data_IF_201467990865
#
_entry.id   IF_201467990865
#
_cell.length_a   1.000
_cell.length_b   1.000
_cell.length_c   1.000
_cell.angle_alpha   90.00
_cell.angle_beta   90.00
_cell.angle_gamma   90.00
#
_symmetry.space_group_name_H-M   'P 1'
#
loop_
_entity.id
_entity.type
_entity.pdbx_description
1 polymer ?
#
# COMPACT_ATOMS: atom_id res chain seq x y z
N UNK A 1 -21.00 -7.25 -9.97
CA UNK A 1 -19.98 -7.29 -9.06
C UNK A 1 -19.68 -6.14 -8.70
N UNK A 2 -19.77 -6.29 -7.68
CA UNK A 2 -19.24 -5.09 -6.68
C UNK A 2 -17.64 -5.15 -6.85
N UNK A 3 -17.09 -3.91 -7.42
CA UNK A 3 -15.85 -3.10 -7.27
C UNK A 3 -15.60 -2.19 -6.31
N UNK A 4 -14.59 -2.00 -5.74
CA UNK A 4 -14.14 -0.33 -5.10
C UNK A 4 -13.72 0.73 -6.07
N UNK A 5 -13.89 1.90 -5.76
CA UNK A 5 -13.81 3.61 -6.18
C UNK A 5 -12.30 3.20 -6.98
N UNK A 6 -11.59 2.68 -6.19
CA UNK A 6 -9.71 2.52 -6.68
C UNK A 6 -10.07 1.76 -7.86
N UNK A 7 -10.92 0.20 -8.41
CA UNK A 7 -11.10 -0.51 -9.39
C UNK A 7 -11.57 0.22 -10.19
N UNK A 8 -12.57 1.05 -10.23
CA UNK A 8 -13.18 2.20 -11.14
C UNK A 8 -12.05 2.51 -11.69
N UNK A 9 -11.47 3.69 -10.76
CA UNK A 9 -10.24 4.68 -11.58
C UNK A 9 -9.32 4.19 -12.16
N UNK A 10 -8.87 2.44 -11.70
CA UNK A 10 -8.12 1.70 -12.73
C UNK A 10 -8.85 1.77 -14.09
N UNK A 11 -9.79 1.64 -13.98
CA UNK A 11 -10.46 0.84 -15.24
C UNK A 11 -10.23 2.23 -16.14
N UNK A 12 -10.59 3.72 -15.51
CA UNK A 12 -10.99 4.51 -16.47
C UNK A 12 -10.29 5.88 -16.34
N UNK A 13 -9.08 5.80 -15.76
CA UNK A 13 -7.77 7.03 -15.79
C UNK A 13 -6.55 6.51 -16.26
N UNK A 14 -6.66 5.38 -17.14
CA UNK A 14 -5.31 5.02 -17.95
C UNK A 14 -3.95 5.45 -16.95
N UNK A 15 -3.10 5.78 -17.47
CA UNK A 15 -1.34 5.06 -17.03
C UNK A 15 -0.74 6.22 -16.23
N UNK A 16 -1.21 6.26 -14.74
CA UNK A 16 -0.02 6.51 -14.04
C UNK A 16 0.60 5.45 -13.17
N UNK A 17 1.99 5.87 -12.41
CA UNK A 17 2.26 4.53 -11.26
C UNK A 17 1.45 4.65 -10.18
N UNK A 18 1.65 3.50 -9.86
CA UNK A 18 0.75 3.18 -8.33
C UNK A 18 1.43 2.68 -7.34
N UNK A 19 1.70 3.49 -6.28
CA UNK A 19 2.42 3.16 -5.25
C UNK A 19 1.15 2.68 -4.13
N UNK A 20 1.20 1.29 -3.62
CA UNK A 20 0.03 0.66 -2.85
C UNK A 20 1.23 1.12 -1.79
N UNK A 21 -0.15 0.97 -0.43
CA UNK A 21 0.44 0.85 0.86
C UNK A 21 -0.89 -0.06 1.66
N UNK A 22 -0.05 -1.05 2.14
CA UNK A 22 -1.49 -1.68 3.18
C UNK A 22 -0.77 -2.39 4.35
N UNK A 23 -1.49 -2.94 5.41
CA UNK A 23 -0.58 -3.58 6.47
C UNK A 23 -1.96 -3.91 7.70
N UNK A 24 -1.50 -3.74 8.98
CA UNK A 24 -2.28 -3.81 10.23
C UNK A 24 -2.26 -2.05 10.30
N UNK A 25 -1.33 -1.75 10.92
CA UNK A 25 -0.88 -0.38 11.61
C UNK A 25 0.38 0.56 10.62
N UNK A 26 0.05 1.72 10.52
CA UNK A 26 1.45 2.91 10.37
C UNK A 26 0.64 3.00 8.76
N UNK A 27 -0.56 2.30 8.41
CA UNK A 27 -0.76 3.16 6.53
C UNK A 27 -0.89 4.04 6.33
N UNK A 28 -1.78 4.81 7.21
CA UNK A 28 -1.93 6.39 6.89
C UNK A 28 -0.50 7.09 6.93
N UNK A 29 -0.25 7.32 7.66
CA UNK A 29 1.68 7.86 8.32
C UNK A 29 2.20 7.25 7.25
N UNK A 30 2.42 6.12 6.97
CA UNK A 30 3.55 5.71 5.75
C UNK A 30 3.06 6.26 4.64
N UNK A 31 1.42 6.23 4.10
CA UNK A 31 0.94 6.76 3.05
C UNK A 31 1.39 8.09 2.91
N UNK A 32 1.08 9.06 4.15
CA UNK A 32 1.27 10.45 3.78
C UNK A 32 2.85 11.08 3.84
N UNK A 33 3.79 10.32 4.55
CA UNK A 33 4.94 10.82 4.68
C UNK A 33 5.75 10.31 3.24
N UNK A 34 5.40 8.86 2.55
CA UNK A 34 5.31 8.97 1.18
C UNK A 34 5.24 9.70 0.47
N UNK A 35 3.93 10.64 0.19
CA UNK A 35 3.46 11.50 -0.69
C UNK A 35 3.57 12.69 -0.34
N UNK A 36 4.53 13.16 1.04
CA UNK A 36 5.09 14.36 0.87
C UNK A 36 6.47 14.38 0.95
N UNK A 37 7.22 12.98 0.64
CA UNK A 37 8.82 12.94 0.12
C UNK A 37 8.46 13.46 -1.17
N UNK A 38 7.54 12.57 -1.80
CA UNK A 38 7.32 12.50 -3.65
C UNK A 38 7.10 13.91 -3.74
N UNK A 39 5.99 14.40 -2.76
CA UNK A 39 5.71 15.92 -3.52
C UNK A 39 6.65 16.50 -3.22
N UNK A 40 7.97 17.03 -2.56
CA UNK A 40 8.78 17.21 -2.33
C UNK A 40 9.72 17.28 -3.34
N UNK A 41 9.84 16.24 -3.31
CA UNK A 41 11.23 16.01 -4.87
C UNK A 41 10.16 16.27 -6.15
N UNK A 42 9.14 17.31 -6.12
CA UNK A 42 8.76 17.53 -7.41
C UNK A 42 8.09 16.79 -8.17
N UNK A 43 7.53 15.78 -7.87
CA UNK A 43 6.52 14.57 -8.55
C UNK A 43 5.14 15.17 -8.39
N UNK A 44 4.28 14.70 -9.15
CA UNK A 44 3.03 15.18 -9.67
C UNK A 44 1.97 13.67 -8.59
N UNK A 45 1.29 14.15 -8.21
CA UNK A 45 1.19 12.98 -7.11
C UNK A 45 -0.66 13.67 -6.68
N UNK A 46 -1.31 12.08 -6.59
CA UNK A 46 -2.41 11.95 -6.15
C UNK A 46 -2.60 11.23 -4.87
N UNK A 47 -2.94 11.42 -3.98
CA UNK A 47 -3.30 10.82 -2.84
C UNK A 47 -4.69 10.19 -2.45
N UNK A 48 -5.08 9.15 -2.08
CA UNK A 48 -6.29 8.88 -1.20
C UNK A 48 -6.55 7.24 -1.43
N UNK A 49 -6.88 6.67 -1.21
CA UNK A 49 -7.67 5.37 -1.12
C UNK A 49 -8.34 5.05 0.49
N UNK A 50 -7.80 4.55 0.95
CA UNK A 50 -8.83 4.43 2.78
C UNK A 50 -8.72 5.52 3.50
N UNK A 51 -7.94 6.60 3.03
CA UNK A 51 -7.62 7.66 3.40
C UNK A 51 -7.91 8.90 2.90
N UNK A 52 -8.19 9.67 3.65
CA UNK A 52 -9.35 11.17 3.04
C UNK A 52 -10.26 11.14 2.11
N UNK A 53 -9.75 11.70 1.39
CA UNK A 53 -10.82 11.84 -0.19
C UNK A 53 -10.92 10.39 -1.05
N UNK A 54 -12.18 10.07 -1.37
CA UNK A 54 -12.06 8.65 -2.38
C UNK A 54 -10.84 8.92 -4.03
N UNK A 55 -10.55 7.65 -4.06
CA UNK A 55 -10.13 8.10 -5.31
C UNK A 55 -10.57 8.33 -6.87
N UNK A 56 -11.69 8.40 -6.61
CA UNK A 56 -12.74 8.18 -7.96
C UNK A 56 -12.84 10.12 -7.73
N UNK A 57 -13.05 11.24 -6.54
CA UNK A 57 -12.98 12.73 -6.65
C UNK A 57 -11.53 13.06 -7.05
N UNK A 58 -10.53 12.22 -6.71
CA UNK A 58 -9.57 13.15 -6.70
C UNK A 58 -8.87 13.72 -8.33
N UNK A 59 -8.02 14.05 -8.51
CA UNK A 59 -7.87 14.60 -10.16
C UNK A 59 -6.58 13.48 -10.30
N UNK A 60 -6.65 13.76 -11.75
CA UNK A 60 -5.33 12.66 -11.96
C UNK A 60 -4.37 13.22 -12.04
N UNK A 61 -2.96 12.57 -11.50
CA UNK A 61 -1.48 12.98 -11.32
C UNK A 61 -0.72 13.13 -12.54
N UNK A 62 -1.86 12.82 -13.92
CA UNK A 62 -1.08 12.68 -15.08
C UNK A 62 -0.43 11.36 -15.60
N UNK A 63 -0.50 11.52 -16.89
CA UNK A 63 0.28 10.27 -17.58
C UNK A 63 1.36 9.74 -16.46
N UNK A 64 2.81 10.93 -16.42
CA UNK A 64 3.61 10.51 -15.67
C UNK A 64 3.50 10.75 -14.09
N UNK A 65 2.69 10.49 -13.36
CA UNK A 65 2.34 11.36 -12.33
C UNK A 65 2.18 9.84 -11.45
N UNK A 66 2.30 10.03 -10.33
CA UNK A 66 1.97 8.94 -9.26
C UNK A 66 0.63 8.56 -8.10
N UNK A 67 0.26 7.71 -8.25
CA UNK A 67 -1.01 7.83 -7.17
C UNK A 67 -0.23 6.85 -6.02
N UNK A 68 -0.61 7.51 -4.77
CA UNK A 68 0.11 6.57 -3.52
C UNK A 68 -1.20 6.84 -2.86
N UNK A 69 -1.41 5.29 -2.86
CA UNK A 69 -2.94 4.86 -2.34
C UNK A 69 -2.73 4.35 -0.61
N UNK A 70 -3.94 4.54 0.10
CA UNK A 70 -3.76 3.48 1.66
C UNK A 70 -5.14 2.54 1.17
N UNK A 71 -4.67 1.32 1.19
CA UNK A 71 -5.58 0.23 0.78
C UNK A 71 -5.96 -0.37 1.92
N UNK A 72 -7.25 -0.49 2.45
CA UNK A 72 -7.52 -1.76 3.46
C UNK A 72 -7.36 -3.31 2.83
N UNK A 73 -7.85 -4.36 4.30
CA UNK A 73 -8.35 -5.88 3.34
C UNK A 73 -9.13 -5.81 2.58
N UNK A 74 -10.27 -5.10 2.63
CA UNK A 74 -11.70 -5.18 2.17
C UNK A 74 -11.51 -4.29 0.37
N UNK A 75 -11.03 -3.49 0.44
CA UNK A 75 -11.00 -2.78 -1.28
C UNK A 75 -9.87 -3.67 -1.63
N UNK A 76 -8.96 -4.42 -1.48
CA UNK A 76 -8.05 -5.27 -1.78
C UNK A 76 -9.04 -6.66 -2.25
N UNK A 77 -9.87 -6.97 -1.90
CA UNK A 77 -10.56 -8.07 -1.64
C UNK A 77 -11.61 -7.45 -3.78
N UNK A 78 -12.07 -6.02 -3.46
CA UNK A 78 -13.01 -6.04 -4.74
C UNK A 78 -11.80 -4.72 -5.43
N UNK A 79 -10.66 -5.25 -5.90
CA UNK A 79 -9.52 -4.38 -6.89
C UNK A 79 -8.56 -5.47 -7.12
N UNK A 80 -9.55 -6.43 -8.52
CA UNK A 80 -8.58 -7.35 -9.21
C UNK A 80 -7.75 -6.73 -10.05
N UNK A 81 -8.16 -6.27 -10.90
CA UNK A 81 -7.23 -5.24 -11.84
C UNK A 81 -5.93 -4.41 -11.04
N UNK A 82 -5.82 -4.37 -9.74
CA UNK A 82 -5.01 -4.02 -8.75
C UNK A 82 -3.28 -4.23 -9.58
N UNK A 83 -2.27 -3.54 -10.39
CA UNK A 83 -0.84 -3.75 -10.81
C UNK A 83 0.16 -3.26 -10.64
N UNK A 84 0.23 -2.64 -9.50
CA UNK A 84 1.04 -1.70 -8.45
C UNK A 84 2.43 -1.72 -9.52
N UNK A 85 3.22 -0.36 -9.91
CA UNK A 85 4.77 -0.47 -9.35
C UNK A 85 5.40 -0.46 -8.48
N UNK A 86 4.93 0.09 -7.19
CA UNK A 86 5.62 -0.17 -6.23
C UNK A 86 4.00 -0.91 -4.78
N UNK A 87 4.52 -1.48 -4.18
CA UNK A 87 3.38 -2.19 -3.21
C UNK A 87 4.27 -2.75 -1.86
N UNK A 88 3.90 -2.01 -0.68
CA UNK A 88 4.22 -2.01 0.57
C UNK A 88 3.46 -2.82 1.38
N UNK A 89 3.72 -4.05 2.38
CA UNK A 89 2.80 -4.66 3.43
C UNK A 89 4.07 -4.28 4.37
N UNK A 90 3.45 -3.47 5.21
CA UNK A 90 4.12 -3.07 6.48
C UNK A 90 4.10 -3.53 7.25
N UNK A 91 2.91 -4.55 7.45
CA UNK A 91 2.71 -5.69 8.93
C UNK A 91 1.67 -6.60 8.71
N UNK A 92 1.84 -7.20 9.91
CA UNK A 92 0.18 -8.23 9.80
C UNK A 92 0.34 -8.10 11.13
N UNK A 93 -0.67 -8.52 11.99
CA UNK A 93 -1.82 -8.30 13.43
C UNK A 93 -2.59 -8.74 13.29
N UNK A 94 -3.62 -9.77 14.10
CA UNK A 94 -4.57 -10.37 14.32
C UNK A 94 -5.64 -8.43 14.75
N UNK A 95 -6.95 -8.67 13.11
CA UNK A 95 -7.50 -7.38 12.90
C UNK A 95 -8.79 -7.70 12.22
N UNK A 96 -10.07 -7.14 12.74
CA UNK A 96 -10.83 -7.77 11.76
C UNK A 96 -11.44 -8.80 11.34
N UNK A 97 -11.06 -10.07 12.40
CA UNK A 97 -11.20 -11.38 12.53
C UNK A 97 -12.82 -11.82 12.08
N UNK A 98 -13.42 -10.82 13.01
CA UNK A 98 -15.28 -11.37 12.46
C UNK A 98 -15.84 -11.07 11.12
N UNK A 99 -14.83 -10.31 10.51
CA UNK A 99 -15.08 -10.20 8.74
C UNK A 99 -14.82 -11.42 8.30
N UNK A 100 -13.17 -11.55 8.37
CA UNK A 100 -11.96 -12.57 7.33
C UNK A 100 -12.53 -14.08 7.82
N UNK A 101 -12.70 -14.63 9.25
CA UNK A 101 -12.98 -15.38 9.78
C UNK A 101 -11.86 -16.13 10.64
N UNK A 102 -10.53 -15.66 9.73
CA UNK A 102 -9.38 -16.13 10.13
C UNK A 102 -8.11 -15.20 10.16
N UNK A 103 -6.97 -15.34 10.40
CA UNK A 103 -5.80 -14.44 10.02
C UNK A 103 -5.36 -14.99 9.29
N UNK A 104 -5.27 -16.23 8.34
CA UNK A 104 -5.06 -17.07 6.84
C UNK A 104 -6.08 -15.79 5.68
N UNK A 105 -7.03 -15.89 6.32
CA UNK A 105 -7.74 -15.25 5.26
C UNK A 105 -7.59 -13.74 5.25
N UNK A 106 -7.06 -13.14 6.38
CA UNK A 106 -6.89 -11.57 6.35
C UNK A 106 -5.79 -11.47 5.79
N UNK A 107 -4.77 -12.35 5.98
CA UNK A 107 -2.93 -12.57 5.70
C UNK A 107 -3.56 -12.30 4.29
N UNK A 108 -4.37 -13.20 3.19
CA UNK A 108 -4.41 -13.66 1.97
C UNK A 108 -5.22 -12.59 1.08
N UNK A 109 -5.83 -11.61 1.99
CA UNK A 109 -6.40 -10.56 1.32
C UNK A 109 -5.56 -9.27 1.32
N UNK A 110 -4.59 -9.13 2.27
CA UNK A 110 -3.57 -8.43 1.67
C UNK A 110 -2.19 -8.50 0.60
N UNK A 111 -2.25 -10.03 1.23
CA UNK A 111 -1.22 -10.76 -0.27
C UNK A 111 -1.95 -10.01 -2.00
N UNK A 112 -2.77 -9.93 -1.55
CA UNK A 112 -3.74 -9.33 -3.14
C UNK A 112 -2.87 -7.83 -3.24
N UNK A 113 -1.91 -6.78 -2.80
CA UNK A 113 -1.58 -6.00 -2.66
C UNK A 113 -0.37 -6.36 -3.86
N UNK A 114 0.20 -7.11 -3.29
CA UNK A 114 1.29 -7.54 -3.97
C UNK A 114 1.75 -9.02 -5.00
N UNK A 115 -0.04 -9.49 -5.18
CA UNK A 115 0.11 -10.22 -6.17
C UNK A 115 0.35 -10.37 -7.52
N UNK A 116 0.63 -8.81 -8.19
CA UNK A 116 0.26 -8.51 -9.54
C UNK A 116 1.66 -7.53 -9.38
N UNK A 117 1.82 -7.24 -9.18
CA UNK A 117 3.06 -5.96 -8.68
C UNK A 117 4.01 -6.16 -10.47
N UNK A 118 4.47 -5.03 -10.74
CA UNK A 118 5.02 -5.11 -12.38
C UNK A 118 6.04 -5.80 -12.16
N UNK A 119 6.89 -6.03 -13.24
CA UNK A 119 7.72 -7.12 -13.34
C UNK A 119 9.23 -6.17 -13.13
N UNK A 120 8.78 -5.01 -13.18
CA UNK A 120 9.58 -3.90 -13.15
C UNK A 120 9.62 -3.21 -11.93
N UNK A 121 8.69 -3.37 -11.19
CA UNK A 121 7.94 -3.14 -9.54
C UNK A 121 9.03 -3.42 -8.64
N UNK A 122 8.19 -3.15 -7.72
CA UNK A 122 8.92 -3.09 -5.91
C UNK A 122 7.85 -4.01 -4.69
N UNK A 123 8.05 -5.13 -4.77
CA UNK A 123 7.60 -5.20 -3.36
C UNK A 123 8.40 -4.84 -2.41
N UNK A 124 7.64 -4.09 -1.15
CA UNK A 124 7.92 -3.58 0.37
C UNK A 124 7.32 -5.03 1.16
N UNK A 125 8.26 -5.10 2.12
CA UNK A 125 7.84 -5.96 3.22
C UNK A 125 8.39 -5.29 4.49
N UNK A 126 7.58 -5.13 5.84
CA UNK A 126 7.87 -4.33 6.85
C UNK A 126 8.80 -5.24 7.75
N UNK A 127 9.69 -5.52 8.79
CA UNK A 127 10.89 -6.21 9.52
C UNK A 127 9.87 -7.13 10.36
N UNK A 128 9.15 -7.75 9.83
CA UNK A 128 8.76 -9.36 9.74
C UNK A 128 8.75 -10.49 9.27
N UNK A 129 9.77 -11.25 9.55
CA UNK A 129 10.10 -12.54 8.74
C UNK A 129 8.27 -13.38 7.81
N UNK A 130 7.54 -13.22 8.91
CA UNK A 130 5.92 -13.87 8.72
C UNK A 130 5.61 -13.34 7.08
N UNK A 131 5.60 -12.11 7.16
CA UNK A 131 5.68 -11.95 5.72
C UNK A 131 6.18 -12.13 4.47
N UNK A 132 7.31 -12.76 4.49
CA UNK A 132 7.76 -13.48 2.93
C UNK A 132 6.69 -14.46 2.65
N UNK A 133 6.08 -15.14 3.68
CA UNK A 133 4.67 -16.26 3.71
C UNK A 133 3.33 -15.60 2.47
N UNK A 134 3.93 -14.65 2.49
CA UNK A 134 2.30 -13.62 1.52
C UNK A 134 3.00 -13.51 0.00
N UNK A 135 4.35 -13.65 -0.06
CA UNK A 135 4.71 -13.41 -1.44
C UNK A 135 3.84 -14.73 -2.33
N UNK A 136 3.98 -14.21 -3.65
CA UNK A 136 3.29 -15.34 -4.74
C UNK A 136 4.18 -16.15 -5.01
N UNK A 137 3.60 -16.98 -5.61
CA UNK A 137 4.35 -18.29 -6.13
C UNK A 137 5.82 -18.53 -6.98
N UNK A 138 5.43 -17.32 -7.79
CA UNK A 138 5.97 -16.53 -8.72
C UNK A 138 6.24 -15.18 -8.91
N UNK A 139 7.40 -14.67 -8.55
CA UNK A 139 7.55 -13.13 -8.86
C UNK A 139 8.34 -12.67 -9.76
N UNK A 140 8.67 -11.53 -10.49
CA UNK A 140 9.57 -11.43 -11.30
C UNK A 140 10.40 -9.96 -10.61
N UNK A 141 9.32 -9.01 -9.98
CA UNK A 141 9.46 -7.99 -9.46
C UNK A 141 10.86 -7.84 -8.68
N UNK A 142 11.61 -6.48 -8.38
CA UNK A 142 12.08 -6.76 -6.96
C UNK A 142 11.84 -6.80 -5.60
N UNK A 143 12.69 -7.52 -4.83
CA UNK A 143 11.81 -7.58 -3.30
C UNK A 143 12.78 -6.89 -2.34
N UNK A 144 12.05 -5.55 -1.34
CA UNK A 144 13.15 -5.57 -0.28
C UNK A 144 11.61 -5.88 1.30
N UNK A 145 12.65 -6.46 1.73
CA UNK A 145 12.34 -6.62 3.83
C UNK A 145 13.13 -5.32 3.86
N UNK A 146 12.51 -4.87 4.94
CA UNK A 146 12.98 -3.97 5.87
C UNK A 146 13.77 -4.79 6.74
N UNK A 147 14.66 -4.18 7.55
CA UNK A 147 15.44 -5.27 8.77
C UNK A 147 16.05 -4.22 9.70
N UNK A 148 15.73 -4.56 11.05
CA UNK A 148 16.19 -3.91 12.20
C UNK A 148 17.53 -2.89 11.99
N UNK A 149 18.18 -3.31 11.03
CA UNK A 149 19.65 -2.69 11.01
C UNK A 149 19.28 -1.57 9.60
N UNK A 150 18.51 -1.54 9.33
CA UNK A 150 17.73 -0.37 8.12
C UNK A 150 17.24 0.87 8.90
N UNK A 151 17.19 0.54 10.26
CA UNK A 151 16.11 1.48 11.28
C UNK A 151 17.50 2.75 11.38
N UNK A 152 17.39 3.93 10.96
CA UNK A 152 18.36 5.08 11.28
C UNK A 152 18.52 4.70 12.92
N UNK A 153 19.49 4.68 13.77
CA UNK A 153 20.12 5.05 14.97
C UNK A 153 19.76 6.51 15.33
N UNK A 154 19.18 6.81 16.55
CA UNK A 154 18.98 8.28 16.53
C UNK A 154 17.92 8.72 15.73
N UNK A 155 17.75 8.62 14.66
CA UNK A 155 16.65 9.47 13.77
C UNK A 155 15.12 9.85 14.45
N UNK A 156 14.79 8.50 15.42
CA UNK A 156 13.37 8.50 16.19
C UNK A 156 13.17 9.17 17.20
N UNK A 157 14.34 9.61 17.73
CA UNK A 157 14.47 10.41 19.35
C UNK A 157 13.51 11.86 19.40
N UNK A 158 13.11 12.51 18.18
CA UNK A 158 12.56 13.37 18.37
C UNK A 158 11.12 13.70 17.59
N UNK A 159 10.77 12.66 16.83
CA UNK A 159 9.22 12.60 16.40
C UNK A 159 8.07 12.17 16.87
N UNK A 160 7.67 13.00 17.71
CA UNK A 160 6.26 12.81 18.18
C UNK A 160 5.23 12.73 16.98
N UNK A 161 5.17 11.65 17.06
CA UNK A 161 3.82 10.88 15.98
C UNK A 161 2.20 11.64 16.94
N UNK A 162 1.79 12.76 16.69
CA UNK A 162 0.87 13.01 17.59
C UNK A 162 -0.40 12.30 16.42
N UNK A 163 -1.04 11.79 16.82
CA UNK A 163 -2.47 10.58 15.79
C UNK A 163 -2.98 10.11 17.02
N UNK A 164 -4.30 10.38 17.42
CA UNK A 164 -5.67 10.15 17.46
C UNK A 164 -5.49 8.38 16.70
N UNK A 165 -5.06 7.39 17.10
CA UNK A 165 -5.44 5.97 16.49
C UNK A 165 -5.88 4.96 17.50
N UNK A 166 -7.08 4.67 17.67
CA UNK A 166 -7.99 3.72 18.02
C UNK A 166 -8.17 2.63 16.54
#
# INVERSE_FOLDING_TARGET
PIISDIELVIRLQGISKWVVITGTNGKSTTTALTAHILKSAGKSISVGGNLGTPMAELDSPGKNGIRVVELSSYQLEITPSLNPDVSAILNLSPDHLERHGSMANYAAAKAKAIKNVKSDGLIILGNNPNLLSLLPEKYSCSLYQIKEADTPRGACKNIALSGSHN
#
